data_IF_765796332830
#
_entry.id   IF_765796332830
#
_cell.length_a   1.000
_cell.length_b   1.000
_cell.length_c   1.000
_cell.angle_alpha   90.00
_cell.angle_beta   90.00
_cell.angle_gamma   90.00
#
_symmetry.space_group_name_H-M   'P 1'
#
loop_
_entity.id
_entity.type
_entity.pdbx_description
1 polymer ?
#
# COMPACT_ATOMS: atom_id res chain seq x y z
N UNK A 1 -10.02 -4.30 2.26
CA UNK A 1 -10.58 -4.37 1.08
C UNK A 1 -9.93 -5.77 0.18
N UNK A 2 -10.06 -6.67 0.40
CA UNK A 2 -9.24 -7.67 -0.56
C UNK A 2 -9.95 -7.37 -1.83
N UNK A 3 -8.62 -7.51 -2.80
CA UNK A 3 -8.65 -7.74 -4.33
C UNK A 3 -7.91 -8.95 -4.79
N UNK A 4 -8.79 -9.92 -4.82
CA UNK A 4 -7.99 -11.11 -5.58
C UNK A 4 -7.23 -11.78 -4.32
N UNK A 5 -7.04 -11.39 -3.40
CA UNK A 5 -6.36 -11.61 -2.20
C UNK A 5 -6.53 -13.39 -1.61
N UNK A 6 -5.34 -14.29 -1.50
CA UNK A 6 -5.71 -15.59 -0.97
C UNK A 6 -6.67 -15.64 0.47
N UNK A 7 -6.81 -16.37 0.90
CA UNK A 7 -7.66 -16.70 1.61
C UNK A 7 -7.29 -16.49 3.15
N UNK A 8 -6.01 -16.05 3.10
CA UNK A 8 -5.69 -15.40 4.71
C UNK A 8 -4.85 -13.99 4.58
N UNK A 9 -5.10 -13.48 3.43
CA UNK A 9 -4.17 -11.99 3.34
C UNK A 9 -4.91 -11.01 4.16
N UNK A 10 -5.79 -10.99 4.91
CA UNK A 10 -6.00 -9.72 5.35
C UNK A 10 -6.41 -10.41 6.98
N UNK A 11 -5.88 -11.45 7.63
CA UNK A 11 -6.49 -11.97 8.78
C UNK A 11 -5.64 -10.49 9.82
N UNK A 12 -4.86 -10.36 9.68
CA UNK A 12 -4.08 -9.90 10.71
C UNK A 12 -4.76 -8.54 10.26
N UNK A 13 -5.46 -8.01 9.59
CA UNK A 13 -5.85 -6.52 9.25
C UNK A 13 -7.18 -6.81 9.75
N UNK A 14 -7.57 -7.78 9.87
CA UNK A 14 -9.06 -7.63 10.32
C UNK A 14 -9.40 -8.32 11.47
N UNK A 15 -8.06 -8.83 12.54
CA UNK A 15 -8.14 -8.61 13.76
C UNK A 15 -8.12 -7.65 14.35
N UNK A 16 -6.94 -6.78 13.35
CA UNK A 16 -6.46 -5.43 14.26
C UNK A 16 -7.48 -4.42 14.23
N UNK A 17 -8.01 -4.38 13.00
CA UNK A 17 -9.44 -3.45 13.25
C UNK A 17 -10.31 -3.88 13.37
N UNK A 18 -10.82 -5.36 14.30
CA UNK A 18 -12.16 -5.56 15.01
C UNK A 18 -11.38 -5.36 16.52
N UNK A 19 -9.71 -4.75 16.68
CA UNK A 19 -9.67 -4.56 18.35
C UNK A 19 -9.99 -3.05 18.16
N UNK A 20 -9.61 -2.31 17.56
CA UNK A 20 -9.61 -1.00 17.49
C UNK A 20 -11.40 -0.64 17.46
N UNK A 21 -12.14 -1.30 16.63
CA UNK A 21 -13.46 -0.93 16.99
C UNK A 21 -14.29 -1.35 17.94
N UNK A 22 -13.37 -2.39 18.81
CA UNK A 22 -13.70 -2.75 19.86
C UNK A 22 -13.45 -1.20 21.32
N UNK A 23 -12.26 -0.79 20.94
CA UNK A 23 -11.35 -0.30 21.92
C UNK A 23 -11.94 1.24 22.03
N UNK A 24 -12.82 1.82 20.28
CA UNK A 24 -12.72 3.10 20.53
C UNK A 24 -14.12 3.07 19.58
N UNK A 25 -15.10 3.79 20.10
CA UNK A 25 -16.26 3.80 19.96
C UNK A 25 -16.98 5.10 18.39
N UNK A 26 -15.50 5.45 18.13
CA UNK A 26 -15.55 6.27 16.94
C UNK A 26 -14.50 5.89 15.64
N UNK A 27 -14.78 4.40 15.90
CA UNK A 27 -13.85 3.40 14.97
C UNK A 27 -14.90 2.74 14.35
N UNK A 28 -15.22 2.91 12.56
CA UNK A 28 -16.63 1.98 12.56
C UNK A 28 -15.54 0.93 11.36
N UNK A 29 -15.74 -0.39 11.17
CA UNK A 29 -14.96 -1.27 10.02
C UNK A 29 -15.96 -1.55 9.08
N UNK A 30 -15.20 -1.14 8.00
CA UNK A 30 -16.11 -1.26 6.85
C UNK A 30 -14.92 -2.64 5.82
N UNK A 31 -15.53 -3.15 5.21
CA UNK A 31 -15.27 -4.19 4.42
C UNK A 31 -16.07 -4.20 3.46
N UNK A 32 -14.92 -4.01 2.40
CA UNK A 32 -15.72 -3.86 0.79
C UNK A 32 -14.64 -4.81 -0.08
N UNK A 33 -15.00 -5.61 -0.49
CA UNK A 33 -14.43 -6.76 -2.09
C UNK A 33 -14.86 -6.34 -3.47
N UNK A 34 -13.63 -5.40 -3.61
CA UNK A 34 -13.68 -4.71 -5.07
C UNK A 34 -13.42 -5.81 -6.06
N UNK A 35 -12.92 -7.30 -5.90
CA UNK A 35 -12.43 -8.18 -6.84
C UNK A 35 -13.11 -8.24 -8.17
N UNK A 36 -14.88 -8.09 -8.07
CA UNK A 36 -15.62 -8.16 -9.13
C UNK A 36 -15.72 -6.89 -9.86
N UNK A 37 -15.08 -5.68 -9.18
CA UNK A 37 -14.78 -4.85 -10.15
C UNK A 37 -13.79 -4.33 -10.71
N UNK A 38 -12.76 -4.66 -10.32
CA UNK A 38 -11.77 -5.48 -10.66
C UNK A 38 -11.52 -6.26 -12.57
N UNK A 39 -12.32 -7.15 -11.70
CA UNK A 39 -12.85 -8.36 -13.35
C UNK A 39 -13.58 -7.52 -13.99
N UNK A 40 -14.46 -6.70 -13.81
CA UNK A 40 -15.29 -6.10 -14.92
C UNK A 40 -14.49 -4.91 -15.53
N UNK A 41 -13.51 -3.91 -14.53
CA UNK A 41 -12.88 -3.31 -15.64
C UNK A 41 -12.44 -3.85 -16.57
N UNK A 42 -11.51 -5.19 -15.63
CA UNK A 42 -10.26 -5.68 -17.32
C UNK A 42 -11.05 -6.30 -18.28
N UNK A 43 -12.14 -6.67 -17.81
CA UNK A 43 -13.42 -7.21 -19.02
C UNK A 43 -13.61 -6.01 -19.65
N UNK A 44 -13.70 -4.78 -19.54
CA UNK A 44 -14.35 -3.55 -20.11
C UNK A 44 -13.21 -3.33 -21.15
N UNK A 45 -12.24 -3.32 -20.95
CA UNK A 45 -10.92 -3.30 -21.85
C UNK A 45 -10.37 -4.34 -22.59
N UNK A 46 -10.52 -5.40 -22.35
CA UNK A 46 -10.57 -7.02 -23.15
C UNK A 46 -11.52 -6.41 -24.31
N UNK A 47 -12.84 -6.68 -23.99
CA UNK A 47 -14.16 -6.39 -24.91
C UNK A 47 -13.78 -5.12 -25.84
N UNK A 48 -13.27 -4.32 -25.71
CA UNK A 48 -12.93 -3.55 -26.25
C UNK A 48 -12.22 -3.21 -27.23
N UNK A 49 -11.29 -3.55 -26.57
CA UNK A 49 -9.62 -3.81 -27.82
C UNK A 49 -10.09 -5.37 -28.39
N UNK A 50 -10.90 -6.23 -28.16
CA UNK A 50 -10.64 -7.82 -28.73
C UNK A 50 -8.95 -8.13 -28.54
N UNK A 51 -8.66 -7.61 -27.30
CA UNK A 51 -7.07 -7.61 -27.09
C UNK A 51 -6.49 -7.60 -25.63
N UNK A 52 -5.77 -8.49 -25.36
CA UNK A 52 -5.24 -9.23 -23.69
C UNK A 52 -3.82 -7.67 -23.52
N UNK A 53 -3.40 -7.08 -25.13
CA UNK A 53 -2.14 -6.34 -24.78
C UNK A 53 -2.26 -4.98 -23.94
N UNK A 54 -3.48 -4.53 -23.48
CA UNK A 54 -3.76 -3.72 -22.66
C UNK A 54 -4.06 -4.13 -21.09
N UNK A 55 -4.18 -4.81 -20.59
CA UNK A 55 -4.07 -6.18 -20.02
C UNK A 55 -2.71 -7.08 -19.35
N UNK A 56 -2.09 -7.32 -20.10
CA UNK A 56 -1.06 -7.96 -19.98
C UNK A 56 0.77 -7.61 -19.00
N UNK A 57 0.14 -6.26 -18.76
CA UNK A 57 0.92 -5.94 -17.85
C UNK A 57 0.89 -6.05 -15.79
N UNK A 58 1.67 -6.99 -15.26
CA UNK A 58 1.17 -7.70 -13.92
C UNK A 58 1.48 -5.77 -13.01
N UNK A 59 2.43 -5.04 -13.01
CA UNK A 59 2.78 -4.21 -12.59
C UNK A 59 1.20 -2.73 -12.83
N UNK A 60 0.94 -2.36 -14.12
CA UNK A 60 0.01 -1.92 -14.56
C UNK A 60 -1.23 -2.68 -13.70
N UNK A 61 -1.65 -4.10 -13.61
CA UNK A 61 -2.71 -4.51 -13.08
C UNK A 61 -2.64 -4.12 -11.53
N UNK A 62 -1.51 -4.44 -10.43
CA UNK A 62 -1.34 -4.43 -9.46
C UNK A 62 -1.36 -2.40 -8.82
N UNK A 63 -1.02 -1.33 -9.94
CA UNK A 63 -1.40 -0.25 -9.40
C UNK A 63 -2.91 -0.03 -9.95
N UNK A 64 -3.27 -0.59 -10.93
CA UNK A 64 -4.78 -0.26 -10.91
C UNK A 64 -5.55 -1.24 -9.57
N UNK A 65 -5.14 -2.01 -8.90
CA UNK A 65 -6.04 -2.85 -7.78
C UNK A 65 -5.51 -1.64 -6.91
N UNK A 66 -4.62 -0.90 -6.66
CA UNK A 66 -3.84 0.40 -5.46
C UNK A 66 -5.19 1.80 -5.28
N UNK A 67 -5.85 1.87 -7.23
CA UNK A 67 -6.20 2.86 -7.53
C UNK A 67 -7.75 2.67 -7.08
N UNK A 68 -7.87 1.62 -7.58
CA UNK A 68 -9.44 1.24 -7.29
C UNK A 68 -9.68 1.54 -5.32
N UNK A 69 -8.60 0.90 -5.01
CA UNK A 69 -8.40 1.46 -3.24
C UNK A 69 -9.57 2.71 -2.73
N UNK A 70 -8.08 3.81 -3.49
CA UNK A 70 -7.88 4.94 -3.58
C UNK A 70 -9.46 5.88 -3.70
N UNK A 71 -9.97 5.27 -4.59
CA UNK A 71 -11.36 5.49 -5.22
C UNK A 71 -12.27 4.93 -3.81
N UNK A 72 -12.40 4.34 -3.66
CA UNK A 72 -13.42 3.56 -2.53
C UNK A 72 -13.18 4.58 -1.45
N UNK A 73 -12.18 4.70 -1.12
CA UNK A 73 -11.79 5.32 0.55
C UNK A 73 -12.53 6.96 -0.10
N UNK A 74 -11.84 7.99 -0.88
CA UNK A 74 -12.83 9.40 -1.28
C UNK A 74 -14.17 8.76 -1.60
N UNK A 75 -14.86 7.84 -2.47
CA UNK A 75 -16.53 7.61 -1.97
C UNK A 75 -16.98 7.87 -0.69
N UNK A 76 -16.06 7.17 0.09
CA UNK A 76 -16.63 7.21 1.68
C UNK A 76 -16.49 8.29 2.00
N UNK A 77 -15.01 8.99 2.34
CA UNK A 77 -14.86 10.36 2.84
C UNK A 77 -15.80 11.16 2.26
N UNK A 78 -16.15 11.70 1.21
CA UNK A 78 -16.89 12.41 0.25
C UNK A 78 -18.17 12.78 1.00
N UNK A 79 -18.84 11.06 1.21
CA UNK A 79 -20.30 10.79 1.58
C UNK A 79 -20.23 11.43 2.85
N UNK A 80 -19.23 11.15 4.29
CA UNK A 80 -19.27 10.90 5.17
C UNK A 80 -18.46 12.54 5.86
N UNK A 81 -18.17 13.44 5.20
CA UNK A 81 -17.26 14.63 4.95
C UNK A 81 -15.93 14.56 5.71
N UNK A 82 -15.56 13.01 5.20
CA UNK A 82 -14.06 12.51 5.66
C UNK A 82 -12.93 13.22 5.42
N UNK A 83 -11.83 12.63 5.93
CA UNK A 83 -10.27 12.98 4.93
C UNK A 83 -9.79 11.55 4.88
N UNK A 84 -9.03 11.32 3.86
CA UNK A 84 -8.12 10.22 3.76
C UNK A 84 -6.93 10.46 4.32
N UNK A 85 -6.27 9.44 5.25
CA UNK A 85 -5.27 9.75 5.83
C UNK A 85 -4.68 8.35 5.69
N UNK A 86 -3.04 9.04 4.90
CA UNK A 86 -2.33 7.70 4.60
C UNK A 86 -1.09 7.53 5.53
N UNK A 87 -0.65 5.98 4.61
CA UNK A 87 0.29 5.24 5.22
C UNK A 87 1.47 4.94 5.28
N UNK A 88 1.64 5.91 4.04
CA UNK A 88 3.13 6.02 3.42
C UNK A 88 4.23 6.76 4.27
N UNK A 89 5.54 6.09 4.67
CA UNK A 89 6.44 6.29 5.84
C UNK A 89 7.68 6.93 4.42
N UNK A 90 8.51 7.62 5.68
CA UNK A 90 9.81 8.67 4.89
C UNK A 90 10.44 7.51 3.71
N UNK A 91 10.69 6.48 4.22
CA UNK A 91 11.28 5.49 2.99
C UNK A 91 10.50 5.32 1.71
N UNK A 92 9.46 5.13 2.08
CA UNK A 92 8.54 4.43 0.73
C UNK A 92 8.03 5.65 0.41
N UNK A 93 7.30 6.77 0.42
CA UNK A 93 7.24 7.85 0.25
C UNK A 93 8.23 9.17 -0.46
N UNK A 94 9.26 9.10 -0.08
CA UNK A 94 9.97 10.22 -0.28
C UNK A 94 11.61 9.90 -0.64
N UNK A 95 12.13 8.27 -0.05
CA UNK A 95 13.14 7.83 -0.61
C UNK A 95 13.08 7.05 -1.78
N UNK A 96 12.65 5.74 -1.93
CA UNK A 96 12.47 5.46 -3.12
C UNK A 96 10.99 5.40 -3.75
N UNK A 97 10.29 6.22 -3.28
CA UNK A 97 8.86 6.35 -3.77
C UNK A 97 8.01 5.03 -4.18
N UNK A 98 8.21 4.10 -2.96
CA UNK A 98 7.62 2.62 -3.52
C UNK A 98 5.71 3.25 -2.88
N UNK A 99 5.19 3.15 -3.84
CA UNK A 99 3.54 3.51 -3.90
C UNK A 99 3.34 3.73 -4.89
N UNK A 100 1.96 3.52 -5.00
CA UNK A 100 1.26 3.62 -6.25
C UNK A 100 0.38 4.88 -6.44
N UNK A 101 0.74 6.01 -7.35
CA UNK A 101 1.13 7.50 -7.56
C UNK A 101 -0.92 7.39 -8.05
N UNK A 102 -1.62 8.14 -7.31
CA UNK A 102 -3.22 7.95 -7.15
C UNK A 102 -3.70 6.85 -6.68
N UNK A 103 -3.04 5.97 -6.38
CA UNK A 103 -3.47 4.75 -5.19
C UNK A 103 -3.41 5.05 -4.02
N UNK A 104 -2.39 4.11 -3.29
CA UNK A 104 -1.91 4.25 -2.09
C UNK A 104 -1.13 6.03 -1.13
N UNK A 105 -0.50 6.64 -2.55
CA UNK A 105 -0.12 7.48 -2.52
C UNK A 105 -1.15 9.05 -2.59
N UNK A 106 -2.42 8.59 -2.80
CA UNK A 106 -3.59 9.40 -3.27
C UNK A 106 -4.12 9.93 -1.93
N UNK A 107 -3.65 10.72 -0.98
CA UNK A 107 -4.19 10.90 0.07
C UNK A 107 -4.25 12.78 0.57
N UNK A 108 -5.23 13.02 1.70
CA UNK A 108 -5.53 13.88 1.98
C UNK A 108 -3.97 14.51 3.24
N UNK A 109 -4.00 13.67 4.36
CA UNK A 109 -2.72 13.77 5.32
C UNK A 109 -1.87 12.71 5.26
N UNK A 110 -0.64 12.67 5.66
CA UNK A 110 0.36 11.40 6.09
C UNK A 110 1.15 11.84 7.20
N UNK A 111 0.34 11.24 8.77
CA UNK A 111 0.60 11.59 9.50
C UNK A 111 2.08 10.95 10.04
N UNK A 112 2.34 9.97 9.09
CA UNK A 112 3.78 8.89 9.65
C UNK A 112 4.92 8.74 8.26
N UNK A 113 4.70 10.08 7.31
CA UNK A 113 5.40 10.59 6.12
C UNK A 113 6.76 10.91 6.70
N UNK A 114 6.96 11.51 8.11
CA UNK A 114 8.20 11.69 8.18
C UNK A 114 9.12 10.73 8.97
N UNK A 115 8.22 9.68 9.38
CA UNK A 115 8.95 8.21 10.00
C UNK A 115 9.64 7.78 8.97
N UNK A 116 11.05 6.81 9.35
CA UNK A 116 11.86 5.90 9.26
C UNK A 116 10.83 4.56 9.51
N UNK A 117 11.33 3.45 8.88
CA UNK A 117 10.72 2.22 8.54
C UNK A 117 10.30 1.54 10.41
N UNK A 118 12.10 1.81 10.70
CA UNK A 118 12.26 1.42 12.08
C UNK A 118 11.60 2.29 13.03
N UNK A 119 11.32 3.49 12.98
CA UNK A 119 10.93 4.46 13.67
C UNK A 119 8.96 4.05 13.79
N UNK A 120 8.57 3.64 12.56
CA UNK A 120 7.05 2.97 12.73
C UNK A 120 6.46 1.76 13.34
N UNK A 121 8.29 1.05 13.44
CA UNK A 121 7.96 -0.20 14.13
C UNK A 121 7.82 0.22 15.86
N UNK A 122 8.52 1.16 16.01
CA UNK A 122 8.96 1.60 17.91
C UNK A 122 7.98 2.58 18.26
N UNK A 123 6.68 3.22 17.39
CA UNK A 123 5.79 3.71 17.23
C UNK A 123 4.66 2.55 17.10
N UNK A 124 4.83 1.63 16.67
CA UNK A 124 3.81 0.67 16.46
C UNK A 124 4.11 -0.28 17.99
N UNK A 125 4.81 -0.59 19.08
CA UNK A 125 4.97 -0.99 19.84
C UNK A 125 4.98 -0.34 21.20
N UNK A 126 5.16 1.03 21.30
CA UNK A 126 5.02 2.08 21.81
C UNK A 126 3.08 2.06 22.02
N UNK A 127 2.33 2.34 20.88
CA UNK A 127 0.94 2.41 20.95
C UNK A 127 0.28 1.07 21.34
N UNK A 128 1.06 -0.29 21.37
CA UNK A 128 0.35 -1.21 21.86
C UNK A 128 -0.37 -2.09 20.46
N UNK A 129 0.20 -1.97 19.25
CA UNK A 129 -0.15 -2.87 18.14
C UNK A 129 0.62 -4.02 18.93
N UNK A 130 -0.35 -5.20 17.78
CA UNK A 130 0.03 -6.33 17.72
C UNK A 130 1.18 -6.99 17.68
N UNK A 131 2.42 -7.35 18.67
CA UNK A 131 3.39 -8.26 18.11
C UNK A 131 3.04 -9.20 16.61
N UNK A 132 2.21 -9.72 16.01
CA UNK A 132 2.27 -10.36 15.21
C UNK A 132 2.14 -9.32 13.62
N UNK A 133 1.78 -8.11 13.98
CA UNK A 133 1.92 -7.37 13.04
C UNK A 133 3.11 -6.63 12.56
N UNK A 134 3.66 -6.35 14.08
CA UNK A 134 4.59 -5.73 13.71
C UNK A 134 6.30 -6.74 13.26
N UNK A 135 5.52 -8.19 13.76
CA UNK A 135 6.93 -9.07 13.14
C UNK A 135 6.64 -9.31 11.64
N UNK A 136 5.45 -9.08 11.25
CA UNK A 136 5.11 -9.53 9.64
C UNK A 136 5.55 -8.95 8.92
N UNK A 137 6.48 -9.53 8.00
CA UNK A 137 6.80 -8.93 6.76
C UNK A 137 6.12 -7.87 6.06
N UNK A 138 6.79 -6.49 5.85
CA UNK A 138 6.08 -5.92 4.72
C UNK A 138 5.67 -6.06 3.96
N UNK A 139 4.48 -6.18 3.25
CA UNK A 139 3.85 -6.51 1.71
C UNK A 139 2.75 -5.41 1.59
N UNK A 140 2.64 -5.05 0.40
CA UNK A 140 1.80 -4.16 -0.45
C UNK A 140 0.31 -4.70 -0.43
N UNK A 141 0.19 -6.12 -0.86
CA UNK A 141 -0.89 -6.70 -1.27
C UNK A 141 -1.45 -7.06 -2.25
N UNK A 142 -0.73 -6.32 -3.69
CA UNK A 142 -0.86 -6.63 -4.69
C UNK A 142 -0.63 -7.59 -5.55
N UNK A 143 0.60 -8.19 -5.20
CA UNK A 143 0.95 -9.83 -5.85
C UNK A 143 0.34 -10.64 -4.96
N UNK A 144 0.01 -11.83 -5.88
CA UNK A 144 -0.42 -13.34 -5.71
C UNK A 144 0.43 -14.27 -5.06
N UNK A 145 1.95 -13.63 -5.37
CA UNK A 145 3.46 -14.28 -5.02
C UNK A 145 4.22 -14.35 -3.67
N UNK A 146 3.65 -13.31 -3.12
CA UNK A 146 3.82 -12.84 -1.33
C UNK A 146 5.25 -12.59 -1.29
N UNK A 147 5.73 -11.83 -2.42
CA UNK A 147 6.97 -10.91 -2.31
C UNK A 147 6.67 -10.16 -1.23
N UNK A 148 8.21 -9.83 -0.61
CA UNK A 148 7.59 -8.82 -0.03
C UNK A 148 8.23 -7.56 -0.43
N UNK A 149 8.13 -6.39 0.25
CA UNK A 149 8.76 -5.28 -0.23
C UNK A 149 10.17 -4.99 -0.44
N UNK A 150 10.68 -5.29 0.31
CA UNK A 150 12.53 -6.07 0.58
C UNK A 150 13.14 -6.63 -0.52
N UNK A 151 12.25 -7.85 -0.82
CA UNK A 151 11.83 -8.72 -2.52
C UNK A 151 12.09 -7.56 -3.49
N UNK A 152 11.06 -6.84 -3.21
CA UNK A 152 10.39 -5.72 -5.03
C UNK A 152 11.55 -4.99 -5.20
N UNK A 153 11.86 -4.33 -3.31
CA UNK A 153 12.76 -3.02 -3.73
C UNK A 153 14.48 -3.67 -4.39
N UNK A 154 14.95 -4.78 -3.20
CA UNK A 154 16.20 -5.24 -3.86
C UNK A 154 16.78 -4.73 -2.29
N UNK A 155 16.52 -4.52 -1.65
CA UNK A 155 17.17 -3.63 -0.29
C UNK A 155 16.63 -3.77 0.79
N UNK A 156 17.29 -4.08 1.72
CA UNK A 156 16.31 -3.85 3.16
C UNK A 156 16.22 -2.43 3.78
N UNK A 157 15.24 -1.99 4.62
CA UNK A 157 14.30 -0.73 5.07
C UNK A 157 15.64 -0.38 5.91
N UNK A 158 16.73 -1.00 6.74
CA UNK A 158 17.66 -0.48 7.14
C UNK A 158 18.95 0.17 6.43
N UNK A 159 19.34 -0.81 5.31
CA UNK A 159 20.25 0.01 3.72
C UNK A 159 19.56 1.21 3.38
N UNK A 160 18.15 1.32 2.88
CA UNK A 160 17.70 2.28 2.52
C UNK A 160 17.81 3.43 3.86
N UNK A 161 17.83 3.40 4.83
CA UNK A 161 17.56 4.48 5.72
C UNK A 161 18.59 4.72 6.02
N UNK A 162 19.84 3.95 5.91
CA UNK A 162 21.27 4.73 5.76
C UNK A 162 21.20 5.56 4.85
N UNK A 163 21.24 4.84 3.65
CA UNK A 163 21.28 5.93 2.41
C UNK A 163 20.88 7.18 2.37
N UNK A 164 19.59 7.42 2.58
CA UNK A 164 18.89 8.29 2.74
C UNK A 164 19.54 9.46 3.90
N UNK A 165 20.23 8.72 4.71
CA UNK A 165 20.73 9.39 5.72
C UNK A 165 22.66 9.82 5.83
N UNK A 166 23.35 8.78 5.24
CA UNK A 166 24.60 9.34 4.93
C UNK A 166 24.81 10.19 3.44
N UNK A 167 24.09 9.53 2.19
CA UNK A 167 24.05 9.98 1.08
C UNK A 167 24.89 8.60 0.48
N UNK A 168 25.45 7.84 1.01
CA UNK A 168 26.23 6.39 0.97
C UNK A 168 25.40 5.16 0.49
N UNK A 169 25.50 4.38 -0.52
CA UNK A 169 24.59 3.71 -0.45
C UNK A 169 23.86 2.94 -1.84
N UNK A 170 23.89 1.63 -2.03
CA UNK A 170 22.98 1.23 -3.41
C UNK A 170 22.55 1.70 -4.36
N UNK A 171 23.02 1.75 -5.57
CA UNK A 171 22.63 2.73 -7.24
C UNK A 171 21.24 2.39 -7.08
N UNK A 172 20.26 1.71 -6.41
CA UNK A 172 19.00 1.47 -6.50
C UNK A 172 18.09 2.59 -6.54
N UNK A 173 18.71 3.47 -5.22
CA UNK A 173 18.04 4.92 -5.25
C UNK A 173 17.83 5.49 -6.34
N UNK A 174 18.54 5.91 -7.41
CA UNK A 174 18.65 6.36 -8.95
C UNK A 174 17.68 5.36 -10.12
N UNK A 175 17.73 4.00 -9.72
CA UNK A 175 16.99 3.48 -10.77
C UNK A 175 15.36 3.55 -10.28
N UNK A 176 15.18 4.01 -9.09
CA UNK A 176 13.81 4.03 -8.49
C UNK A 176 13.00 5.31 -9.00
N UNK A 177 14.09 7.09 -8.54
CA UNK A 177 14.08 7.83 -9.13
C UNK A 177 13.49 8.35 -10.35
N UNK A 178 14.05 7.65 -10.66
CA UNK A 178 14.09 7.62 -12.81
C UNK A 178 12.64 6.82 -13.07
N UNK A 179 12.19 5.82 -12.47
CA UNK A 179 10.70 5.38 -12.26
C UNK A 179 9.81 6.22 -12.40
N UNK A 180 9.74 7.24 -11.29
CA UNK A 180 8.84 7.52 -11.18
C UNK A 180 8.77 8.56 -12.52
N UNK A 181 9.99 9.33 -12.84
CA UNK A 181 9.58 10.25 -14.10
C UNK A 181 9.10 10.02 -15.13
N UNK A 182 8.86 8.65 -15.35
CA UNK A 182 8.36 7.75 -16.74
C UNK A 182 7.00 6.82 -16.56
N UNK A 183 6.68 7.23 -15.38
CA UNK A 183 4.57 6.89 -14.85
C UNK A 183 4.38 8.18 -15.18
#
# INVERSE_FOLDING_TARGET
MPLLSKIDGDKLSDAHTKVLEEKYNNVTRIRVDLSGVYDKFIHSLNWWTESLNYTNNELANANTKSRLRMVTLYQIAGTVGGIVVGTGNKVEDYGVGFYTKYGDGGVDIAPIADLYKTEVWELGKHLGVDQSIIDAPPTDGLWDDGRTDEDQIGATYEELERAMETGEGCLIMLKTLWQLLIM
#
